data_IF_618935333098
#
_entry.id   IF_618935333098
#
_cell.length_a   1.000
_cell.length_b   1.000
_cell.length_c   1.000
_cell.angle_alpha   90.00
_cell.angle_beta   90.00
_cell.angle_gamma   90.00
#
_symmetry.space_group_name_H-M   'P 1'
#
loop_
_entity.id
_entity.type
_entity.pdbx_description
1 polymer ?
#
# COMPACT_ATOMS: atom_id res chain seq x y z
N UNK A 1 9.89 -7.70 -20.93
CA UNK A 1 8.39 -7.71 -20.71
C UNK A 1 8.50 -8.16 -19.55
N UNK A 2 8.68 -7.10 -18.04
CA UNK A 2 8.02 -7.51 -16.55
C UNK A 2 7.80 -8.90 -16.29
N UNK A 3 7.81 -9.50 -15.54
CA UNK A 3 7.37 -10.66 -15.55
C UNK A 3 6.05 -10.06 -13.95
N UNK A 4 4.99 -9.55 -14.04
CA UNK A 4 4.01 -9.46 -13.34
C UNK A 4 3.55 -10.62 -12.23
N UNK A 5 3.95 -11.74 -12.65
CA UNK A 5 3.55 -12.78 -11.48
C UNK A 5 4.63 -13.07 -10.25
N UNK A 6 5.85 -12.20 -10.92
CA UNK A 6 7.07 -12.36 -9.85
C UNK A 6 6.42 -11.75 -7.97
N UNK A 7 7.21 -12.63 -7.33
CA UNK A 7 6.69 -12.24 -5.82
C UNK A 7 7.59 -11.75 -5.54
N UNK A 8 6.91 -10.47 -4.82
CA UNK A 8 7.94 -9.52 -4.29
C UNK A 8 8.22 -9.97 -2.80
N UNK A 9 6.89 -10.03 -1.72
CA UNK A 9 7.17 -11.00 -0.61
C UNK A 9 6.19 -12.15 -0.72
N UNK A 10 5.97 -13.00 0.23
CA UNK A 10 5.36 -14.04 0.31
C UNK A 10 3.96 -14.05 -0.20
N UNK A 11 3.09 -12.83 0.14
CA UNK A 11 1.68 -13.04 -0.34
C UNK A 11 1.48 -11.94 -1.30
N UNK A 12 2.44 -10.61 -1.62
CA UNK A 12 2.35 -9.51 -2.41
C UNK A 12 2.82 -10.06 -4.17
N UNK A 13 2.33 -9.39 -5.29
CA UNK A 13 3.25 -10.21 -6.47
C UNK A 13 3.22 -8.44 -7.10
N UNK A 14 4.59 -8.72 -8.00
CA UNK A 14 4.79 -7.20 -8.68
C UNK A 14 3.19 -7.06 -9.43
N UNK A 15 2.61 -7.85 -9.72
CA UNK A 15 1.64 -7.18 -10.81
C UNK A 15 0.27 -6.33 -10.03
N UNK A 16 0.04 -6.74 -8.54
CA UNK A 16 -0.65 -5.81 -7.86
C UNK A 16 -0.11 -4.78 -7.18
N UNK A 17 0.94 -4.71 -7.27
CA UNK A 17 1.88 -3.27 -6.93
C UNK A 17 1.62 -1.96 -8.34
N UNK A 18 1.83 -3.05 -9.42
CA UNK A 18 1.68 -1.84 -10.58
C UNK A 18 0.44 -1.74 -11.20
N UNK A 19 -0.55 -2.55 -10.66
CA UNK A 19 -2.17 -2.00 -11.29
C UNK A 19 -2.44 -0.89 -11.53
N UNK A 20 -3.55 -0.34 -12.71
CA UNK A 20 -3.43 0.33 -13.00
C UNK A 20 -4.45 0.14 -14.11
N UNK A 21 -5.84 0.90 -13.52
CA UNK A 21 -7.06 1.23 -14.69
C UNK A 21 -6.71 1.98 -15.63
N UNK A 22 -5.23 2.83 -16.20
CA UNK A 22 -5.05 3.62 -17.14
C UNK A 22 -4.44 3.04 -18.11
N UNK A 23 -4.51 2.83 -19.26
CA UNK A 23 -3.91 1.97 -20.31
C UNK A 23 -3.12 2.96 -20.72
N UNK A 24 -1.73 2.56 -20.63
CA UNK A 24 -0.37 3.80 -21.22
C UNK A 24 0.37 2.84 -22.10
N UNK A 25 1.24 3.30 -23.13
CA UNK A 25 2.41 3.01 -23.80
C UNK A 25 3.44 1.96 -22.97
N UNK A 26 3.93 2.56 -21.55
CA UNK A 26 4.85 1.81 -21.11
C UNK A 26 4.34 0.82 -19.87
N UNK A 27 3.13 0.50 -20.04
CA UNK A 27 2.47 -0.88 -19.59
C UNK A 27 2.20 -0.10 -17.73
N UNK A 28 2.84 0.96 -17.13
CA UNK A 28 3.20 1.23 -15.99
C UNK A 28 4.18 0.00 -15.48
N UNK A 29 5.17 0.09 -16.01
CA UNK A 29 6.44 -1.07 -15.78
C UNK A 29 7.14 0.06 -15.15
N UNK A 30 7.85 -0.63 -14.03
CA UNK A 30 8.36 0.36 -12.52
C UNK A 30 9.75 0.31 -12.79
N UNK A 31 10.58 1.33 -12.79
CA UNK A 31 12.18 0.94 -12.87
C UNK A 31 12.77 -0.03 -11.50
N UNK A 32 13.92 -0.15 -11.72
CA UNK A 32 14.16 -1.18 -10.65
C UNK A 32 14.19 -0.74 -8.93
N UNK A 33 14.87 0.68 -9.44
CA UNK A 33 14.52 0.82 -8.00
C UNK A 33 13.43 1.05 -7.08
N UNK A 34 12.70 1.30 -8.10
CA UNK A 34 11.00 1.54 -7.95
C UNK A 34 10.48 0.10 -7.02
N UNK A 35 11.01 -0.83 -7.82
CA UNK A 35 10.69 -2.39 -7.56
C UNK A 35 11.41 -2.70 -6.06
N UNK A 36 12.87 -2.49 -6.08
CA UNK A 36 13.27 -2.37 -4.74
C UNK A 36 12.42 -1.70 -3.77
N UNK A 37 12.36 -0.95 -3.95
CA UNK A 37 11.31 0.37 -2.57
C UNK A 37 9.91 -0.20 -2.63
N UNK A 38 9.15 -1.26 -3.61
CA UNK A 38 7.99 -1.84 -3.11
C UNK A 38 8.07 -2.78 -2.68
N UNK A 39 9.36 -3.88 -2.71
CA UNK A 39 9.81 -5.00 -2.13
C UNK A 39 10.17 -4.59 -0.37
N UNK A 40 10.80 -3.60 -0.13
CA UNK A 40 10.89 -3.37 0.65
C UNK A 40 9.56 -2.69 2.01
N UNK A 41 8.65 -2.26 0.97
CA UNK A 41 7.29 -1.99 1.66
C UNK A 41 6.54 -3.09 2.12
N UNK A 42 6.48 -4.39 1.12
CA UNK A 42 6.04 -5.72 0.83
C UNK A 42 6.31 -6.59 2.40
N UNK A 43 7.96 -7.12 2.27
CA UNK A 43 8.76 -7.63 3.44
C UNK A 43 8.52 -6.69 4.37
N UNK A 44 8.20 -5.85 4.98
CA UNK A 44 9.23 -5.19 6.42
C UNK A 44 7.43 -4.57 7.25
N UNK A 45 6.69 -4.26 5.75
CA UNK A 45 5.58 -3.94 6.86
C UNK A 45 3.85 -4.81 6.05
N UNK A 46 3.76 -5.00 4.83
CA UNK A 46 2.30 -5.72 4.50
C UNK A 46 2.17 -6.63 5.10
N UNK A 47 3.20 -7.52 5.12
CA UNK A 47 3.47 -8.54 5.79
C UNK A 47 3.16 -9.26 6.67
N UNK A 48 3.75 -8.17 7.75
CA UNK A 48 3.34 -8.25 9.11
C UNK A 48 2.32 -7.44 9.49
N UNK A 49 1.53 -6.65 8.89
CA UNK A 49 0.40 -5.89 8.32
C UNK A 49 -0.67 -7.23 8.48
N UNK A 50 -0.63 -7.96 7.43
CA UNK A 50 -1.47 -9.08 7.47
C UNK A 50 -1.70 -9.94 8.47
N UNK A 51 0.08 -10.38 8.84
CA UNK A 51 -0.02 -11.40 9.88
C UNK A 51 -0.83 -11.09 10.99
N UNK A 52 -0.50 -9.61 11.72
CA UNK A 52 -1.00 -8.88 13.00
C UNK A 52 -2.64 -8.65 12.98
N UNK A 53 -3.23 -7.68 11.76
CA UNK A 53 -4.38 -7.96 11.69
C UNK A 53 -5.39 -9.31 11.59
N UNK A 54 -4.66 -10.35 10.99
CA UNK A 54 -5.71 -11.38 10.79
C UNK A 54 -5.63 -12.33 12.64
N UNK A 55 -4.30 -12.23 13.01
CA UNK A 55 -4.07 -12.99 14.56
C UNK A 55 -5.31 -12.25 15.21
N UNK A 56 -5.19 -10.94 15.19
CA UNK A 56 -5.76 -9.82 16.12
C UNK A 56 -7.63 -9.54 15.98
N UNK A 57 -7.61 -9.90 15.19
CA UNK A 57 -8.93 -9.49 14.45
C UNK A 57 -10.17 -10.08 13.62
N UNK A 58 -9.50 -11.12 12.88
CA UNK A 58 -10.20 -12.13 12.21
C UNK A 58 -10.43 -13.57 12.56
N UNK A 59 -8.90 -14.20 13.28
CA UNK A 59 -8.64 -15.37 13.63
C UNK A 59 -9.81 -15.83 14.72
N UNK A 60 -9.92 -16.59 15.16
CA UNK A 60 -10.72 -17.40 16.35
C UNK A 60 -9.42 -17.63 17.43
N UNK A 61 -9.10 -17.68 18.68
CA UNK A 61 -8.25 -18.19 19.11
C UNK A 61 -7.84 -19.49 19.26
N UNK A 62 -8.44 -20.11 18.74
CA UNK A 62 -7.87 -21.89 18.11
C UNK A 62 -7.44 -22.36 16.62
N UNK A 63 -7.35 -21.13 15.71
CA UNK A 63 -7.24 -21.13 14.54
C UNK A 63 -5.69 -20.59 14.24
N UNK A 64 -4.67 -21.02 13.88
CA UNK A 64 -3.73 -20.90 13.17
C UNK A 64 -3.29 -20.18 11.67
N UNK A 65 -2.58 -19.43 11.89
CA UNK A 65 -2.60 -18.29 10.61
C UNK A 65 -2.38 -18.78 9.37
N UNK A 66 -1.32 -19.75 9.53
CA UNK A 66 -0.80 -20.45 8.33
C UNK A 66 -1.43 -21.85 7.67
N UNK A 67 -2.13 -22.23 8.75
CA UNK A 67 -3.22 -23.31 7.96
C UNK A 67 -4.80 -22.71 8.00
N UNK A 68 -5.49 -21.54 8.37
CA UNK A 68 -6.79 -21.16 8.54
C UNK A 68 -7.20 -20.92 7.41
N UNK A 69 -8.55 -21.07 6.45
CA UNK A 69 -9.10 -20.97 5.18
C UNK A 69 -9.80 -19.50 5.65
N UNK A 70 -10.05 -19.05 6.93
CA UNK A 70 -10.60 -17.68 7.04
C UNK A 70 -9.47 -16.67 7.24
N UNK A 71 -7.94 -17.03 6.61
CA UNK A 71 -7.32 -15.52 6.57
C UNK A 71 -7.75 -14.27 5.72
N UNK A 72 -7.81 -12.79 6.02
CA UNK A 72 -7.93 -12.27 5.08
C UNK A 72 -6.62 -11.45 4.44
N UNK A 73 -7.05 -11.34 3.28
CA UNK A 73 -5.89 -10.60 2.01
C UNK A 73 -5.89 -8.95 2.55
N UNK A 74 -4.50 -8.59 2.73
CA UNK A 74 -4.61 -6.54 2.37
C UNK A 74 -4.45 -6.52 1.14
N UNK A 75 -5.35 -5.98 0.23
CA UNK A 75 -5.81 -5.58 -0.28
C UNK A 75 -5.30 -4.59 -1.20
N UNK A 76 -4.52 -4.26 -2.34
CA UNK A 76 -3.39 -2.76 -2.30
C UNK A 76 -4.51 -2.43 -4.04
N UNK A 77 -4.72 -1.27 -3.56
CA UNK A 77 -5.46 -0.53 -4.84
C UNK A 77 -4.68 0.01 -5.90
N UNK A 78 -3.44 0.80 -5.34
CA UNK A 78 -2.09 1.21 -6.18
C UNK A 78 -1.09 1.33 -5.35
N UNK A 79 0.23 1.24 -6.16
CA UNK A 79 1.46 0.81 -5.77
C UNK A 79 2.06 1.81 -6.49
N UNK A 80 2.80 1.23 -7.52
CA UNK A 80 3.51 2.52 -8.55
C UNK A 80 2.72 2.60 -9.55
N UNK A 81 3.57 4.15 -9.60
CA UNK A 81 2.99 5.07 -10.57
C UNK A 81 3.62 5.39 -11.61
N UNK A 82 3.96 5.08 -12.70
CA UNK A 82 4.72 5.98 -14.01
C UNK A 82 4.16 7.30 -14.23
N UNK A 83 5.16 7.78 -14.93
CA UNK A 83 4.96 9.21 -15.47
C UNK A 83 3.62 8.95 -16.53
N UNK A 84 3.88 8.53 -17.41
CA UNK A 84 2.56 7.85 -18.11
C UNK A 84 1.56 7.80 -17.63
N UNK A 85 1.28 7.19 -16.42
CA UNK A 85 -0.05 7.33 -15.37
C UNK A 85 -0.55 7.87 -15.29
N UNK A 86 0.51 8.72 -14.47
CA UNK A 86 0.42 10.13 -14.09
C UNK A 86 -0.09 11.16 -14.84
N UNK A 87 0.39 11.05 -15.89
CA UNK A 87 -0.10 12.44 -17.46
C UNK A 87 -1.49 11.80 -17.79
N UNK A 88 -2.04 10.54 -17.58
CA UNK A 88 -3.23 9.97 -18.28
C UNK A 88 -4.10 10.59 -16.84
N UNK A 89 -3.66 11.19 -15.43
CA UNK A 89 -4.63 10.82 -14.54
C UNK A 89 -5.08 12.08 -14.68
N UNK A 90 -3.92 13.26 -14.98
CA UNK A 90 -3.88 14.74 -15.21
C UNK A 90 -5.59 14.84 -16.46
N UNK A 91 -5.36 14.06 -17.60
CA UNK A 91 -5.95 14.47 -18.68
C UNK A 91 -7.35 13.63 -18.56
N UNK A 92 -7.17 12.49 -17.22
CA UNK A 92 -8.96 12.71 -17.14
C UNK A 92 -9.64 13.72 -15.39
N UNK A 93 -8.92 14.80 -15.62
CA UNK A 93 -9.20 15.60 -14.59
C UNK A 93 -9.00 15.52 -13.37
N UNK A 94 -8.17 14.72 -12.86
CA UNK A 94 -7.61 14.53 -11.48
C UNK A 94 -6.55 15.72 -11.43
N UNK A 95 -5.87 15.58 -9.75
CA UNK A 95 -4.82 16.42 -9.66
C UNK A 95 -3.92 15.63 -8.86
N UNK A 96 -3.26 14.67 -9.47
CA UNK A 96 -2.16 14.30 -8.64
C UNK A 96 -1.07 14.77 -8.52
N UNK A 97 -0.37 14.22 -7.33
CA UNK A 97 0.74 15.61 -7.17
C UNK A 97 2.18 14.85 -8.03
N UNK A 98 2.80 15.64 -8.41
CA UNK A 98 4.11 15.38 -9.43
C UNK A 98 5.31 14.62 -8.27
N UNK A 99 5.21 15.16 -7.19
CA UNK A 99 6.07 14.71 -6.54
C UNK A 99 5.59 13.52 -5.47
N UNK A 100 4.44 12.93 -6.18
CA UNK A 100 3.79 11.43 -5.42
C UNK A 100 4.99 10.73 -5.19
N UNK A 101 4.78 10.14 -3.77
CA UNK A 101 5.74 8.55 -3.05
C UNK A 101 5.44 7.56 -4.14
N UNK A 102 3.90 7.33 -5.06
CA UNK A 102 3.96 6.37 -5.75
C UNK A 102 4.88 6.02 -6.92
N UNK A 103 5.53 7.41 -7.63
CA UNK A 103 6.30 7.95 -8.64
C UNK A 103 7.98 7.35 -8.66
N UNK A 104 8.08 6.77 -7.17
CA UNK A 104 8.92 6.28 -6.79
C UNK A 104 9.08 4.78 -6.47
N UNK A 105 7.76 3.96 -6.33
CA UNK A 105 7.71 2.77 -5.92
C UNK A 105 7.39 2.68 -4.25
N UNK A 106 7.26 4.12 -3.76
CA UNK A 106 7.49 4.39 -2.08
C UNK A 106 5.91 4.70 -1.23
N UNK A 107 5.24 4.54 -1.98
CA UNK A 107 3.70 4.36 -1.43
C UNK A 107 3.32 3.22 -2.13
N UNK A 108 1.76 2.43 -1.22
CA UNK A 108 0.90 1.77 -1.69
C UNK A 108 -0.73 2.63 -0.86
N UNK A 109 -1.77 2.55 -1.70
CA UNK A 109 -2.82 2.69 -0.67
C UNK A 109 -3.74 1.61 -0.54
N UNK A 110 -4.04 1.46 0.76
CA UNK A 110 -4.49 -0.05 0.98
C UNK A 110 -5.48 0.02 1.03
N UNK A 111 -6.25 -0.62 0.42
CA UNK A 111 -8.05 -0.22 0.19
C UNK A 111 -8.64 -1.04 1.67
N UNK A 112 -9.69 -0.19 2.32
CA UNK A 112 -10.40 -0.75 3.58
C UNK A 112 -11.88 -1.12 3.63
N UNK A 113 -12.72 -1.94 3.79
CA UNK A 113 -13.84 -2.66 4.04
C UNK A 113 -14.60 -1.14 4.63
N UNK A 114 -14.00 -0.19 5.22
CA UNK A 114 -14.94 0.72 6.13
C UNK A 114 -13.65 1.69 7.06
N UNK A 115 -14.36 2.58 8.02
CA UNK A 115 -13.67 3.25 8.71
C UNK A 115 -12.69 2.01 9.82
N UNK A 116 -13.70 1.30 10.30
CA UNK A 116 -12.82 0.25 11.73
C UNK A 116 -11.74 -0.37 11.21
N UNK A 117 -11.96 -0.85 9.88
CA UNK A 117 -10.43 -1.63 9.20
C UNK A 117 -9.18 -0.76 9.26
N UNK A 118 -9.65 0.58 8.83
CA UNK A 118 -8.81 1.55 8.24
C UNK A 118 -8.14 1.95 9.75
N UNK A 119 -8.81 2.09 11.12
CA UNK A 119 -7.97 2.57 11.89
C UNK A 119 -7.33 1.75 12.64
N UNK A 120 -7.75 0.07 12.31
CA UNK A 120 -7.09 -0.79 12.86
C UNK A 120 -5.69 -1.21 12.35
N UNK A 121 -5.82 -1.18 10.87
CA UNK A 121 -4.54 -1.13 10.54
C UNK A 121 -3.41 0.01 10.45
N UNK A 122 -4.37 1.28 10.56
CA UNK A 122 -3.29 2.18 11.06
C UNK A 122 -2.95 2.15 12.58
N UNK A 123 -3.10 2.07 13.84
CA UNK A 123 -2.68 1.58 14.45
C UNK A 123 -1.58 0.57 14.54
N UNK A 124 -1.99 -0.83 13.73
CA UNK A 124 -0.74 -1.75 13.52
C UNK A 124 0.14 -0.98 13.08
N UNK A 125 -0.19 -0.16 11.89
CA UNK A 125 1.05 0.66 11.55
C UNK A 125 2.06 1.32 11.83
N UNK A 126 1.26 1.93 13.06
CA UNK A 126 1.81 3.15 14.10
C UNK A 126 2.87 2.26 15.24
N UNK A 127 2.58 1.10 15.69
CA UNK A 127 2.77 0.38 16.66
C UNK A 127 4.12 -0.52 16.29
N UNK A 128 4.07 -1.36 14.67
CA UNK A 128 5.09 -1.76 13.99
C UNK A 128 6.49 -0.64 13.81
N UNK A 129 6.03 0.89 13.48
CA UNK A 129 7.27 1.43 13.62
C UNK A 129 7.67 2.35 15.19
N UNK A 130 6.83 2.32 16.02
CA UNK A 130 7.56 1.89 17.35
C UNK A 130 8.44 0.90 17.44
N UNK A 131 7.32 0.04 17.82
CA UNK A 131 8.44 -1.59 18.17
C UNK A 131 9.63 -1.64 17.31
N UNK A 132 9.94 -1.47 16.09
CA UNK A 132 10.80 -2.00 15.56
C UNK A 132 11.68 -1.04 14.94
N UNK A 133 11.46 0.36 15.32
CA UNK A 133 12.23 1.60 15.52
C UNK A 133 12.36 1.67 13.19
N UNK A 134 11.39 1.64 13.26
CA UNK A 134 11.39 1.75 11.20
C UNK A 134 10.60 3.17 11.63
N UNK A 135 11.10 3.81 10.35
CA UNK A 135 10.01 5.26 10.21
C UNK A 135 9.55 5.07 9.15
N UNK A 136 8.56 5.59 8.68
CA UNK A 136 7.65 6.03 7.67
C UNK A 136 7.98 7.26 7.07
N UNK A 137 7.04 7.57 5.76
CA UNK A 137 7.29 8.81 5.37
C UNK A 137 5.06 9.40 5.55
N UNK A 138 4.15 9.00 5.16
CA UNK A 138 3.18 9.16 5.35
C UNK A 138 2.43 7.66 6.08
N UNK A 139 1.52 8.20 6.51
CA UNK A 139 0.29 7.24 6.90
C UNK A 139 -0.70 8.43 6.97
N UNK A 140 -1.70 7.93 5.84
CA UNK A 140 -3.18 9.10 5.56
C UNK A 140 -4.32 8.15 5.09
N UNK A 141 -5.11 8.67 6.84
CA UNK A 141 -6.68 8.07 6.09
C UNK A 141 -7.13 9.15 5.19
N UNK A 142 -7.57 8.06 3.94
CA UNK A 142 -8.60 8.73 2.86
C UNK A 142 -9.75 8.02 3.19
N UNK A 143 -10.61 9.26 2.51
CA UNK A 143 -11.92 9.36 2.53
C UNK A 143 -12.44 9.76 1.33
N UNK A 144 -12.95 9.20 0.59
CA UNK A 144 -14.33 9.41 -0.47
C UNK A 144 -15.48 9.01 -0.73
N UNK A 145 -16.34 10.21 0.15
CA UNK A 145 -17.97 9.36 0.21
C UNK A 145 -17.94 7.98 1.50
N UNK A 146 -18.21 7.23 0.61
CA UNK A 146 -18.14 6.14 1.83
C UNK A 146 -16.63 5.15 1.33
N UNK A 147 -15.93 5.35 0.70
CA UNK A 147 -15.19 4.46 0.40
C UNK A 147 -13.89 5.08 1.33
N UNK A 148 -13.25 3.83 1.72
CA UNK A 148 -11.88 4.36 2.41
C UNK A 148 -11.02 3.59 2.35
N UNK A 149 -9.68 4.00 2.17
CA UNK A 149 -8.25 3.62 1.93
C UNK A 149 -7.24 4.06 2.70
N UNK A 150 -5.92 4.17 2.85
CA UNK A 150 -4.87 4.53 3.07
C UNK A 150 -3.65 4.60 2.70
N UNK A 151 -3.57 5.63 2.12
CA UNK A 151 -2.15 5.64 1.48
C UNK A 151 -1.03 5.43 2.53
N UNK A 152 -0.36 4.66 2.90
CA UNK A 152 0.93 4.25 3.37
C UNK A 152 2.26 4.61 2.72
N UNK A 153 3.07 5.31 3.06
CA UNK A 153 4.41 5.59 2.29
C UNK A 153 5.61 5.36 3.37
N UNK A 154 6.55 4.56 2.49
CA UNK A 154 8.00 4.23 2.88
C UNK A 154 9.34 4.90 1.89
N UNK A 155 10.05 5.74 2.52
CA UNK A 155 11.44 6.49 1.62
C UNK A 155 12.03 5.57 1.91
N UNK A 156 13.39 5.34 1.66
CA UNK A 156 15.16 4.76 1.61
C UNK A 156 15.49 5.82 2.59
N UNK A 157 15.14 7.20 2.70
CA UNK A 157 15.49 8.08 3.51
C UNK A 157 14.53 9.52 3.87
N UNK A 158 14.90 9.97 4.87
CA UNK A 158 13.92 11.43 5.61
C UNK A 158 12.36 10.95 5.39
N UNK A 159 12.24 9.75 5.98
CA UNK A 159 11.16 9.64 6.64
C UNK A 159 10.33 10.76 7.57
N UNK A 160 9.25 11.37 7.37
CA UNK A 160 8.53 12.58 7.84
C UNK A 160 7.63 12.13 8.99
N UNK A 161 7.36 10.73 9.02
CA UNK A 161 6.04 10.55 10.24
C UNK A 161 4.70 11.34 9.96
N UNK A 162 4.44 11.74 8.92
CA UNK A 162 3.38 12.28 8.64
C UNK A 162 1.89 11.57 8.77
N UNK A 163 0.91 12.02 9.51
CA UNK A 163 -0.04 11.59 9.77
C UNK A 163 -1.26 12.56 9.71
N UNK A 164 -1.61 11.86 8.76
CA UNK A 164 -3.19 12.71 7.83
C UNK A 164 -4.56 11.88 8.22
N UNK A 165 -5.49 12.95 8.22
CA UNK A 165 -7.26 12.34 7.77
C UNK A 165 -7.55 13.21 6.16
N UNK A 166 -7.55 12.88 5.27
CA UNK A 166 -7.98 13.12 4.11
C UNK A 166 -9.39 12.98 3.52
N UNK A 167 -10.29 13.88 3.62
CA UNK A 167 -11.82 13.66 3.06
C UNK A 167 -11.83 14.64 2.03
N UNK A 168 -11.79 13.47 0.73
CA UNK A 168 -12.20 14.42 -0.84
C UNK A 168 -13.62 14.49 -0.56
N UNK A 169 -14.31 15.81 -1.08
CA UNK A 169 -15.96 15.94 -0.79
C UNK A 169 -16.63 15.53 -2.34
#
# INVERSE_FOLDING_TARGET
MLDKSKNLSEHFTLGELIRTSYKTPDGNEPPLEAVENLVGICEFWLEELRFTYNTLYVLEPHEDYDTSENVEGIIINQGFRSYQVYEAMKRAGLNPSPTSNHMRGCAVDIRCAGIEQALRYMVILLDMSDQNHRDFDELILERRKSVYWLHFAVRPNDNRKKILFFNEQ
#
